data_IF_991167925584
#
_entry.id   IF_991167925584
#
_cell.length_a   1.000
_cell.length_b   1.000
_cell.length_c   1.000
_cell.angle_alpha   90.00
_cell.angle_beta   90.00
_cell.angle_gamma   90.00
#
_symmetry.space_group_name_H-M   'P 1'
#
loop_
_entity.id
_entity.type
_entity.pdbx_description
1 polymer ?
#
# COMPACT_ATOMS: atom_id res chain seq x y z
N UNK A 1 16.99 -11.07 -21.43
CA UNK A 1 17.69 -11.50 -22.62
C UNK A 1 18.34 -9.80 -23.31
N UNK A 2 19.10 -9.33 -22.42
CA UNK A 2 19.56 -7.87 -22.35
C UNK A 2 21.20 -8.08 -23.63
N UNK A 3 21.46 -9.34 -23.40
CA UNK A 3 22.72 -10.61 -24.50
C UNK A 3 21.67 -11.17 -25.28
N UNK A 4 21.06 -10.82 -26.61
CA UNK A 4 20.42 -11.50 -27.48
C UNK A 4 21.96 -11.67 -28.90
N UNK A 5 20.95 -12.75 -29.69
CA UNK A 5 21.86 -12.98 -30.66
C UNK A 5 22.63 -11.56 -31.54
N UNK A 6 21.14 -10.63 -31.80
CA UNK A 6 21.77 -9.37 -32.56
C UNK A 6 23.20 -8.72 -31.56
N UNK A 7 22.56 -8.74 -29.94
CA UNK A 7 23.60 -8.21 -29.47
C UNK A 7 25.17 -9.01 -29.54
N UNK A 8 24.92 -10.16 -29.31
CA UNK A 8 26.11 -10.88 -29.76
C UNK A 8 27.04 -10.80 -31.31
N UNK A 9 25.86 -10.88 -31.91
CA UNK A 9 26.76 -10.30 -33.33
C UNK A 9 27.55 -9.15 -33.67
N UNK A 10 26.81 -8.32 -32.72
CA UNK A 10 28.12 -6.81 -32.57
C UNK A 10 29.23 -7.16 -32.10
N UNK A 11 29.34 -8.00 -31.13
CA UNK A 11 30.83 -8.59 -30.52
C UNK A 11 31.87 -8.81 -31.26
N UNK A 12 32.90 -8.60 -31.00
CA UNK A 12 34.00 -9.67 -31.45
C UNK A 12 34.11 -11.00 -31.59
N UNK A 13 34.44 -11.80 -33.04
CA UNK A 13 34.58 -13.33 -32.92
C UNK A 13 36.02 -13.44 -32.06
N UNK A 14 35.05 -14.92 -31.25
CA UNK A 14 36.09 -15.52 -30.52
C UNK A 14 35.60 -15.04 -28.58
N UNK A 15 35.21 -13.39 -28.20
CA UNK A 15 34.79 -13.16 -27.41
C UNK A 15 34.54 -14.48 -26.21
N UNK A 16 34.69 -14.21 -24.97
CA UNK A 16 34.08 -15.11 -24.09
C UNK A 16 32.88 -13.94 -23.03
N UNK A 17 32.05 -15.04 -23.13
CA UNK A 17 30.72 -14.32 -21.81
C UNK A 17 30.54 -14.80 -20.48
N UNK A 18 30.46 -14.18 -19.54
CA UNK A 18 30.86 -14.58 -18.22
C UNK A 18 29.20 -13.82 -17.86
N UNK A 19 28.65 -15.15 -16.88
CA UNK A 19 27.38 -14.58 -16.56
C UNK A 19 27.20 -15.25 -14.71
N UNK A 20 27.67 -14.11 -14.02
CA UNK A 20 27.36 -14.51 -12.46
C UNK A 20 26.33 -13.49 -12.06
N UNK A 21 25.76 -13.01 -12.51
CA UNK A 21 24.76 -11.72 -12.23
C UNK A 21 23.03 -12.74 -11.98
N UNK A 22 22.37 -12.47 -13.29
CA UNK A 22 20.52 -12.97 -13.25
C UNK A 22 20.55 -14.05 -14.47
N UNK A 23 19.88 -14.81 -13.74
CA UNK A 23 19.36 -15.72 -14.93
C UNK A 23 18.46 -14.70 -16.09
N UNK A 24 18.52 -15.09 -17.21
CA UNK A 24 18.25 -14.41 -18.49
C UNK A 24 18.63 -13.21 -18.56
N UNK A 25 19.67 -12.70 -18.36
CA UNK A 25 20.90 -11.80 -18.80
C UNK A 25 20.84 -12.08 -20.37
N UNK A 26 21.66 -12.87 -20.35
CA UNK A 26 21.90 -13.81 -21.69
C UNK A 26 20.86 -14.83 -22.05
N UNK A 27 19.99 -14.54 -23.30
CA UNK A 27 19.48 -15.74 -24.04
C UNK A 27 20.29 -16.87 -24.10
N UNK A 28 20.05 -17.96 -23.51
CA UNK A 28 20.78 -19.11 -22.98
C UNK A 28 20.89 -20.17 -24.25
N UNK A 29 19.93 -19.92 -24.97
CA UNK A 29 19.85 -20.38 -26.32
C UNK A 29 20.74 -19.85 -27.86
N UNK A 30 20.41 -18.54 -27.68
CA UNK A 30 21.18 -17.72 -28.49
C UNK A 30 22.99 -17.57 -28.25
N UNK A 31 22.85 -17.95 -26.91
CA UNK A 31 24.64 -18.16 -26.63
C UNK A 31 24.78 -19.38 -26.78
N UNK A 32 24.17 -20.57 -26.56
CA UNK A 32 24.63 -22.13 -27.15
C UNK A 32 25.16 -21.87 -28.83
N UNK A 33 23.99 -21.38 -29.49
CA UNK A 33 24.09 -21.36 -31.00
C UNK A 33 25.14 -21.00 -31.04
N UNK A 34 25.98 -19.10 -30.91
CA UNK A 34 26.90 -18.41 -30.72
C UNK A 34 28.00 -19.11 -30.54
N UNK A 35 28.25 -20.02 -29.22
CA UNK A 35 29.39 -20.63 -28.99
C UNK A 35 29.51 -22.13 -30.21
N UNK A 36 28.42 -22.72 -30.40
CA UNK A 36 28.95 -23.33 -31.67
C UNK A 36 28.92 -23.12 -32.89
N UNK A 37 28.67 -22.19 -33.50
CA UNK A 37 28.83 -21.10 -34.80
C UNK A 37 30.16 -20.77 -34.55
N UNK A 38 31.14 -20.35 -33.09
CA UNK A 38 32.14 -19.66 -33.40
C UNK A 38 32.31 -18.59 -33.14
N UNK A 39 31.22 -17.76 -33.54
CA UNK A 39 31.12 -16.42 -33.10
C UNK A 39 31.57 -16.19 -31.64
N UNK A 40 31.45 -17.29 -30.36
CA UNK A 40 31.72 -16.61 -28.87
C UNK A 40 32.55 -17.94 -28.91
N UNK A 41 33.65 -17.70 -28.28
CA UNK A 41 35.33 -18.86 -27.75
C UNK A 41 34.54 -19.32 -26.62
N UNK A 42 33.87 -19.16 -26.12
CA UNK A 42 33.15 -19.95 -24.53
C UNK A 42 32.74 -18.91 -23.55
N UNK A 43 32.01 -19.60 -22.47
CA UNK A 43 31.50 -19.07 -21.78
C UNK A 43 31.47 -19.42 -20.28
N UNK A 44 31.18 -18.92 -19.27
CA UNK A 44 31.13 -18.89 -17.99
C UNK A 44 30.02 -18.86 -17.15
N UNK A 45 28.83 -19.54 -16.34
CA UNK A 45 28.09 -19.05 -16.09
C UNK A 45 27.77 -19.76 -14.76
N UNK A 46 27.29 -18.65 -13.55
CA UNK A 46 26.58 -19.29 -12.64
C UNK A 46 25.37 -19.50 -12.19
N UNK A 47 24.07 -18.56 -13.33
CA UNK A 47 23.10 -18.38 -13.29
C UNK A 47 22.08 -18.95 -14.54
N UNK A 48 21.16 -19.10 -14.03
CA UNK A 48 20.33 -19.79 -15.46
C UNK A 48 19.20 -19.20 -15.02
N UNK A 49 17.71 -18.90 -16.78
CA UNK A 49 16.75 -18.17 -16.38
C UNK A 49 16.04 -19.13 -15.67
N UNK A 50 15.86 -20.97 -15.91
CA UNK A 50 15.34 -21.30 -14.99
C UNK A 50 16.41 -22.21 -14.16
N UNK A 51 15.95 -22.30 -12.16
CA UNK A 51 17.04 -23.03 -11.52
C UNK A 51 15.58 -24.20 -11.06
N UNK A 52 16.53 -25.20 -10.83
CA UNK A 52 17.13 -26.05 -11.70
C UNK A 52 16.95 -25.79 -13.13
N UNK A 53 17.92 -26.06 -14.07
CA UNK A 53 17.87 -25.57 -15.20
C UNK A 53 17.65 -27.21 -15.91
N UNK A 54 16.52 -26.84 -16.81
CA UNK A 54 15.84 -28.43 -17.39
C UNK A 54 16.40 -28.58 -19.18
N UNK A 55 17.19 -27.09 -19.24
CA UNK A 55 17.59 -27.96 -20.40
C UNK A 55 19.27 -27.91 -20.31
N UNK A 56 19.92 -29.04 -20.73
CA UNK A 56 21.15 -28.99 -20.03
C UNK A 56 22.03 -28.77 -21.44
N UNK A 57 21.54 -28.21 -22.93
CA UNK A 57 22.16 -28.28 -23.79
C UNK A 57 23.69 -27.51 -23.88
N UNK A 58 23.06 -25.99 -22.87
CA UNK A 58 24.25 -25.45 -22.84
C UNK A 58 25.38 -25.50 -21.92
N UNK A 59 24.96 -26.25 -20.62
CA UNK A 59 26.14 -27.15 -19.75
C UNK A 59 26.59 -27.99 -20.36
N UNK A 60 26.28 -28.81 -21.97
CA UNK A 60 26.87 -30.29 -22.03
C UNK A 60 28.30 -29.71 -23.20
N UNK A 61 28.48 -28.27 -23.27
CA UNK A 61 29.10 -27.80 -24.48
C UNK A 61 30.35 -27.54 -23.65
N UNK A 62 31.85 -28.07 -24.40
CA UNK A 62 33.05 -28.32 -23.29
C UNK A 62 33.49 -26.98 -22.90
N UNK A 63 33.22 -26.06 -23.99
CA UNK A 63 33.62 -24.30 -24.32
C UNK A 63 32.93 -23.66 -23.04
N UNK A 64 31.67 -24.26 -22.28
CA UNK A 64 31.09 -23.93 -21.10
C UNK A 64 31.26 -24.14 -19.81
N UNK A 65 31.99 -23.54 -19.02
CA UNK A 65 31.97 -23.46 -17.55
C UNK A 65 30.70 -23.19 -16.72
N UNK A 66 30.03 -23.87 -16.00
CA UNK A 66 28.80 -23.64 -15.22
C UNK A 66 29.07 -23.68 -13.50
N UNK A 67 28.71 -23.33 -12.97
CA UNK A 67 28.23 -23.39 -11.36
C UNK A 67 27.06 -23.13 -10.96
N UNK A 68 26.38 -24.04 -9.85
CA UNK A 68 24.88 -24.33 -9.60
C UNK A 68 24.83 -22.64 -8.62
N UNK A 69 24.94 -21.82 -9.26
CA UNK A 69 24.65 -20.34 -8.19
C UNK A 69 25.33 -20.29 -6.99
N UNK A 70 26.50 -20.68 -7.30
CA UNK A 70 27.31 -20.61 -6.26
C UNK A 70 28.09 -19.17 -5.60
N UNK A 71 28.21 -18.28 -6.49
CA UNK A 71 28.41 -16.86 -6.29
C UNK A 71 28.17 -16.19 -4.38
N UNK A 72 27.09 -16.78 -4.18
CA UNK A 72 27.17 -16.56 -2.58
C UNK A 72 27.43 -17.36 -2.10
N UNK A 73 27.81 -18.64 -2.41
CA UNK A 73 27.92 -19.84 -1.32
C UNK A 73 29.48 -19.71 -0.73
N UNK A 74 30.02 -18.42 -0.05
CA UNK A 74 31.37 -18.89 0.69
C UNK A 74 31.00 -18.96 2.39
N UNK A 75 31.67 -19.07 2.87
CA UNK A 75 31.43 -18.81 4.43
C UNK A 75 31.27 -17.59 5.14
N UNK A 76 32.38 -16.67 4.08
CA UNK A 76 32.71 -14.91 4.32
C UNK A 76 31.47 -14.54 4.12
N UNK A 77 30.37 -15.02 3.10
CA UNK A 77 28.97 -14.34 2.41
C UNK A 77 28.20 -14.38 3.43
N UNK A 78 27.83 -15.95 4.11
CA UNK A 78 27.00 -16.23 4.93
C UNK A 78 26.74 -15.86 6.27
N UNK A 79 28.67 -15.96 7.02
CA UNK A 79 28.43 -15.09 8.03
C UNK A 79 28.22 -13.53 8.14
N UNK A 80 28.63 -13.12 7.08
CA UNK A 80 28.34 -11.46 7.26
C UNK A 80 26.74 -10.90 7.05
N UNK A 81 25.94 -12.45 5.97
CA UNK A 81 24.50 -11.84 6.00
C UNK A 81 23.65 -12.84 6.98
N UNK A 82 24.19 -13.15 7.64
CA UNK A 82 23.79 -13.33 9.05
C UNK A 82 23.70 -12.52 9.95
N UNK A 83 25.28 -11.79 10.42
CA UNK A 83 25.57 -10.48 11.17
C UNK A 83 24.41 -9.61 10.95
N UNK A 84 24.86 -9.19 9.18
CA UNK A 84 23.81 -8.13 8.82
C UNK A 84 22.07 -8.15 9.23
N UNK A 85 21.75 -9.47 9.27
CA UNK A 85 20.41 -9.81 9.69
C UNK A 85 19.72 -9.77 10.72
N UNK A 86 20.76 -10.52 11.65
CA UNK A 86 20.80 -10.32 13.45
C UNK A 86 20.95 -8.98 13.61
N UNK A 87 21.42 -8.06 13.43
CA UNK A 87 22.05 -6.75 13.43
C UNK A 87 21.02 -6.22 12.99
N UNK A 88 20.17 -6.04 11.68
CA UNK A 88 18.57 -5.38 11.47
C UNK A 88 17.39 -5.69 12.69
N UNK A 89 17.41 -7.08 12.60
CA UNK A 89 16.58 -7.79 13.90
C UNK A 89 16.77 -6.74 15.39
N UNK A 90 18.36 -6.72 15.70
CA UNK A 90 18.12 -6.00 17.21
C UNK A 90 17.88 -4.84 17.16
N UNK A 91 18.20 -3.86 15.90
CA UNK A 91 18.15 -2.49 15.23
C UNK A 91 16.41 -2.02 15.62
N UNK A 92 15.36 -3.10 14.89
CA UNK A 92 14.05 -3.13 15.50
C UNK A 92 13.71 -3.57 16.96
N UNK A 93 14.00 -4.42 17.44
CA UNK A 93 13.57 -4.67 18.59
C UNK A 93 13.77 -4.09 19.53
N UNK A 94 14.97 -3.32 19.85
CA UNK A 94 15.59 -2.55 21.10
C UNK A 94 15.37 -1.09 20.28
N UNK A 95 15.28 -0.25 19.18
CA UNK A 95 15.18 0.65 19.13
C UNK A 95 14.27 1.32 17.86
N UNK A 96 13.18 0.27 17.29
CA UNK A 96 12.47 0.83 16.57
C UNK A 96 13.39 0.57 15.23
N UNK A 97 14.48 0.79 14.68
CA UNK A 97 14.91 0.55 13.50
C UNK A 97 14.60 -0.38 12.31
N UNK A 98 14.66 0.41 11.05
CA UNK A 98 13.84 -0.57 10.01
C UNK A 98 14.44 -0.27 8.85
N UNK A 99 15.84 -0.93 8.72
CA UNK A 99 16.65 -0.94 8.03
C UNK A 99 16.44 -1.90 6.91
N UNK A 100 16.44 -1.89 5.58
CA UNK A 100 16.53 -2.69 4.29
C UNK A 100 15.06 -3.47 4.32
N UNK A 101 14.13 -2.80 4.70
CA UNK A 101 12.82 -3.94 4.49
C UNK A 101 12.05 -3.60 3.51
N UNK A 102 11.93 -5.07 2.76
CA UNK A 102 11.37 -5.10 1.73
C UNK A 102 9.92 -4.49 1.26
N UNK A 103 9.20 -4.39 2.12
CA UNK A 103 8.26 -3.86 2.97
C UNK A 103 7.71 -2.67 3.74
N UNK A 104 8.63 -2.20 3.75
CA UNK A 104 8.43 -0.71 4.56
C UNK A 104 9.38 0.44 4.08
N UNK A 105 9.07 1.61 3.93
CA UNK A 105 10.23 2.55 3.64
C UNK A 105 11.06 3.13 4.59
N UNK A 106 11.87 3.45 4.17
CA UNK A 106 13.16 3.57 4.65
C UNK A 106 13.02 4.95 5.09
N UNK A 107 13.07 4.72 6.48
CA UNK A 107 12.76 6.08 7.24
C UNK A 107 13.89 6.02 8.32
N UNK A 108 14.68 7.07 8.57
CA UNK A 108 15.77 7.02 9.71
C UNK A 108 14.88 6.99 11.27
N UNK A 109 15.48 6.08 12.24
CA UNK A 109 14.93 6.08 13.12
C UNK A 109 14.57 6.88 14.32
N UNK A 110 15.14 7.69 14.70
CA UNK A 110 15.16 9.29 14.54
C UNK A 110 14.04 10.41 14.14
N UNK A 111 13.42 10.05 12.87
CA UNK A 111 12.60 10.68 12.35
C UNK A 111 10.99 9.95 12.68
N UNK A 112 11.31 7.96 12.96
CA UNK A 112 10.01 7.76 13.14
C UNK A 112 8.64 7.42 14.13
N UNK A 113 9.47 7.50 15.20
CA UNK A 113 8.30 8.34 16.83
C UNK A 113 7.56 9.78 15.93
N UNK A 114 8.20 10.76 15.24
CA UNK A 114 7.58 11.66 14.86
C UNK A 114 6.68 11.50 13.43
N UNK A 115 7.22 10.35 12.55
CA UNK A 115 6.05 9.85 10.99
C UNK A 115 5.23 8.51 11.65
N UNK A 116 5.21 7.84 12.85
CA UNK A 116 4.61 6.94 12.73
C UNK A 116 3.22 7.03 13.17
N UNK A 117 2.75 8.12 13.47
CA UNK A 117 1.53 8.50 14.27
C UNK A 117 0.89 9.50 12.51
N UNK A 118 1.44 9.69 11.97
CA UNK A 118 0.87 10.19 10.72
C UNK A 118 0.84 8.94 9.02
N UNK A 119 1.73 7.95 9.16
CA UNK A 119 1.46 6.83 8.49
C UNK A 119 0.52 6.06 9.07
N UNK A 120 0.23 5.74 10.27
CA UNK A 120 -0.96 5.38 10.87
C UNK A 120 -1.97 5.86 10.88
N UNK A 121 -2.32 7.06 10.63
CA UNK A 121 -3.47 8.31 10.11
C UNK A 121 -3.85 8.09 8.67
N UNK A 122 -2.71 8.74 8.16
CA UNK A 122 -3.04 8.18 6.51
C UNK A 122 -3.11 7.16 5.68
N UNK A 123 -2.64 5.76 6.36
CA UNK A 123 -3.11 4.57 6.07
C UNK A 123 -5.12 4.17 6.59
N UNK A 124 -5.14 4.55 7.95
CA UNK A 124 -6.71 4.77 7.89
C UNK A 124 -7.70 5.26 7.29
N UNK A 125 -7.04 6.66 6.55
CA UNK A 125 -7.74 7.87 6.17
C UNK A 125 -7.93 7.03 4.64
N UNK A 126 -6.87 6.16 3.84
CA UNK A 126 -6.87 5.87 2.66
C UNK A 126 -7.38 4.72 2.64
N UNK A 127 -7.82 3.62 3.72
CA UNK A 127 -8.74 2.41 3.61
C UNK A 127 -10.01 2.90 3.61
N UNK A 128 -10.21 3.80 4.66
CA UNK A 128 -11.28 4.49 5.11
C UNK A 128 -12.07 5.22 3.49
N UNK A 129 -11.33 6.33 2.83
CA UNK A 129 -11.85 6.78 1.28
C UNK A 129 -12.29 5.63 0.51
N UNK A 130 -11.31 4.50 0.44
CA UNK A 130 -11.63 3.57 -0.78
C UNK A 130 -12.71 2.71 -0.34
N UNK A 131 -12.95 2.46 0.91
CA UNK A 131 -14.41 1.79 1.09
C UNK A 131 -15.63 2.66 1.35
N UNK A 132 -16.02 3.76 1.04
CA UNK A 132 -16.61 4.91 1.39
C UNK A 132 -17.13 5.23 -0.07
N UNK A 133 -16.24 5.51 -1.16
CA UNK A 133 -16.25 5.75 -2.33
C UNK A 133 -15.89 5.23 -3.55
N UNK A 134 -17.29 5.15 -4.14
CA UNK A 134 -17.40 4.07 -5.35
C UNK A 134 -16.64 4.92 -6.54
N UNK A 135 -16.61 4.04 -7.52
CA UNK A 135 -15.79 3.98 -8.96
C UNK A 135 -14.26 3.68 -9.41
N UNK A 136 -13.94 3.91 -10.55
CA UNK A 136 -12.20 3.74 -10.81
C UNK A 136 -11.70 5.32 -10.63
N UNK A 137 -10.81 4.79 -9.41
CA UNK A 137 -10.35 5.74 -8.71
C UNK A 137 -9.30 6.49 -9.79
N UNK A 138 -9.22 7.78 -10.43
CA UNK A 138 -7.90 8.19 -11.64
C UNK A 138 -7.46 9.20 -11.24
N UNK A 139 -7.64 9.97 -9.75
CA UNK A 139 -6.81 10.77 -9.40
C UNK A 139 -6.56 10.62 -7.49
N UNK A 140 -5.28 10.70 -6.96
CA UNK A 140 -5.30 10.56 -5.24
C UNK A 140 -4.59 11.78 -5.06
N UNK A 141 -4.77 12.71 -4.40
CA UNK A 141 -4.05 14.19 -3.70
C UNK A 141 -4.05 13.82 -2.10
N UNK A 142 -2.69 14.06 -1.60
CA UNK A 142 -2.60 13.70 0.03
C UNK A 142 -2.03 15.50 0.17
N UNK A 143 -3.03 16.12 0.88
CA UNK A 143 -2.81 17.18 1.32
C UNK A 143 -2.36 17.52 2.50
N UNK A 144 -1.21 18.28 2.90
CA UNK A 144 -0.44 17.86 4.22
C UNK A 144 -1.05 19.81 4.77
N UNK A 145 -1.69 20.22 5.29
CA UNK A 145 -1.58 21.22 6.39
C UNK A 145 -1.39 21.81 7.65
N UNK A 146 -0.42 22.53 7.86
CA UNK A 146 -0.11 23.31 9.32
C UNK A 146 1.02 22.06 9.52
N UNK A 147 1.19 21.76 10.92
CA UNK A 147 2.80 20.94 10.82
C UNK A 147 2.97 19.56 10.04
N UNK A 148 1.51 18.96 9.87
CA UNK A 148 2.04 18.12 9.26
C UNK A 148 2.65 18.32 7.64
N UNK A 149 2.91 19.53 7.16
CA UNK A 149 3.09 20.04 6.19
C UNK A 149 4.86 19.88 6.44
N UNK A 150 5.45 19.92 7.58
CA UNK A 150 6.61 19.95 8.42
C UNK A 150 7.84 18.68 7.98
N UNK A 151 7.04 17.79 7.76
CA UNK A 151 7.39 16.27 7.94
C UNK A 151 8.01 15.94 6.37
N UNK A 152 8.70 14.91 6.78
CA UNK A 152 9.09 14.12 5.42
C UNK A 152 7.90 13.63 4.79
N UNK A 153 7.27 13.87 3.99
CA UNK A 153 5.87 13.87 3.64
C UNK A 153 5.31 12.26 3.16
N UNK A 154 6.96 11.88 2.07
CA UNK A 154 6.99 10.92 1.32
C UNK A 154 6.36 9.74 2.42
N UNK A 155 6.65 8.86 3.03
CA UNK A 155 6.21 7.98 3.75
C UNK A 155 4.68 7.97 4.18
N UNK A 156 4.30 9.13 4.15
CA UNK A 156 2.69 9.17 4.95
C UNK A 156 1.73 8.79 3.49
N UNK A 157 2.45 9.63 2.02
CA UNK A 157 1.95 9.42 0.65
C UNK A 157 1.64 7.63 0.12
N UNK A 158 2.76 7.26 0.39
CA UNK A 158 2.94 5.75 0.50
C UNK A 158 1.83 4.95 1.35
N UNK A 159 1.39 5.87 2.43
CA UNK A 159 1.03 4.82 3.69
C UNK A 159 -0.50 5.16 3.09
N UNK A 160 -0.57 6.55 2.71
CA UNK A 160 -2.34 7.00 2.32
C UNK A 160 -2.13 5.95 1.30
N UNK A 161 -1.12 5.38 0.05
CA UNK A 161 -2.24 5.29 -1.38
C UNK A 161 -1.93 3.31 -0.90
N UNK A 162 -0.63 2.60 0.09
CA UNK A 162 -1.07 1.16 0.63
C UNK A 162 -2.82 0.91 1.14
N UNK A 163 -3.24 2.22 1.79
CA UNK A 163 -4.68 1.70 2.77
C UNK A 163 -5.25 1.92 1.25
N UNK A 164 -5.95 3.07 0.66
CA UNK A 164 -6.69 3.11 -0.38
C UNK A 164 -6.70 2.35 -1.26
N UNK A 165 -5.22 1.48 -1.76
CA UNK A 165 -5.57 0.16 -3.03
C UNK A 165 -5.79 -1.39 -2.00
N UNK A 166 -5.33 -1.26 -0.80
CA UNK A 166 -5.76 -2.27 -0.11
C UNK A 166 -7.07 -3.37 -0.02
N UNK A 167 -8.19 -2.49 0.16
CA UNK A 167 -9.20 -2.72 0.10
C UNK A 167 -10.05 -3.19 -1.41
N UNK A 168 -9.09 -2.60 -1.90
CA UNK A 168 -10.06 -2.64 -3.80
C UNK A 168 -9.14 -3.68 -4.03
N UNK A 169 -8.17 -4.54 -3.82
CA UNK A 169 -7.47 -5.13 -4.77
C UNK A 169 -6.39 -6.47 -4.23
N UNK A 170 -7.14 -7.60 -5.00
CA UNK A 170 -6.63 -9.07 -4.46
C UNK A 170 -5.42 -9.30 -4.32
N UNK A 171 -4.30 -8.46 -5.41
CA UNK A 171 -2.99 -8.75 -5.22
C UNK A 171 -2.72 -8.03 -3.22
N UNK A 172 -2.03 -8.54 -2.76
CA UNK A 172 -0.93 -7.50 -1.35
C UNK A 172 -0.09 -6.74 -2.16
N UNK A 173 -0.98 -5.57 -1.05
CA UNK A 173 -0.46 -4.10 -1.26
C UNK A 173 0.12 -3.94 0.27
N UNK A 174 1.84 -3.30 -0.25
CA UNK A 174 2.86 -3.31 0.74
C UNK A 174 2.94 -1.69 0.63
N UNK A 175 4.09 -0.80 1.47
CA UNK A 175 4.25 0.02 1.40
C UNK A 175 5.62 0.63 0.02
N UNK A 176 5.74 -0.78 -0.76
CA UNK A 176 7.02 -1.21 -1.47
C UNK A 176 6.22 -0.87 -2.95
N UNK A 177 5.04 -1.43 -3.13
CA UNK A 177 4.44 -1.26 -4.09
C UNK A 177 3.27 -0.83 -4.51
N UNK A 178 2.97 -0.23 -3.22
CA UNK A 178 1.60 0.58 -3.52
C UNK A 178 1.68 1.59 -4.36
N UNK A 179 3.02 2.64 -4.66
CA UNK A 179 3.13 3.72 -5.80
C UNK A 179 3.53 2.98 -6.97
N UNK A 180 3.83 1.94 -6.98
CA UNK A 180 4.01 1.10 -9.20
C UNK A 180 2.68 0.79 -9.06
N UNK A 181 2.06 0.12 -8.19
CA UNK A 181 0.45 -0.15 -8.32
C UNK A 181 -0.14 0.80 -9.02
N UNK A 182 -0.07 1.79 -8.24
CA UNK A 182 -0.60 3.09 -8.56
C UNK A 182 -0.72 3.55 -9.78
N UNK A 183 0.65 3.78 -10.41
CA UNK A 183 1.18 4.07 -11.73
C UNK A 183 0.66 3.36 -13.02
N UNK A 184 1.21 1.61 -12.27
CA UNK A 184 0.49 0.74 -13.51
C UNK A 184 -1.34 1.26 -14.14
N UNK A 185 -2.03 1.18 -12.99
CA UNK A 185 -3.08 1.21 -13.35
C UNK A 185 -3.83 2.82 -13.25
N UNK A 186 -2.81 3.71 -13.89
CA UNK A 186 -2.79 5.19 -14.36
C UNK A 186 -3.58 6.02 -13.34
N UNK A 187 -3.23 6.06 -11.92
CA UNK A 187 -3.80 6.46 -10.75
C UNK A 187 -3.02 7.54 -10.65
N UNK A 188 -3.29 9.10 -11.11
CA UNK A 188 -2.38 10.16 -11.04
C UNK A 188 -2.17 10.45 -8.92
N UNK A 189 -1.00 10.80 -8.79
CA UNK A 189 -0.47 10.64 -7.04
C UNK A 189 -0.39 12.32 -7.13
N UNK A 190 -0.79 13.11 -6.34
CA UNK A 190 -0.41 14.46 -6.15
C UNK A 190 -0.19 14.67 -4.66
N UNK A 191 1.21 15.61 -4.44
CA UNK A 191 0.90 15.75 -2.94
C UNK A 191 1.56 17.49 -2.75
N UNK A 192 -0.49 18.10 -1.80
CA UNK A 192 -0.45 19.18 -1.63
C UNK A 192 0.30 19.94 -0.28
N UNK A 193 0.81 20.85 -0.21
CA UNK A 193 1.26 21.07 1.27
C UNK A 193 0.32 22.90 1.46
N UNK A 194 0.36 23.16 2.63
CA UNK A 194 -0.78 24.33 3.00
C UNK A 194 -0.12 24.76 4.32
N UNK A 195 -0.03 25.60 5.01
CA UNK A 195 0.05 26.23 5.94
C UNK A 195 -0.87 26.33 6.72
N UNK A 196 -1.93 26.58 6.26
CA UNK A 196 -3.51 26.54 6.92
C UNK A 196 -3.91 25.32 6.96
N UNK A 197 -4.27 25.10 8.58
CA UNK A 197 -4.67 23.63 9.20
C UNK A 197 -6.11 24.28 9.69
N UNK A 198 -6.83 25.45 9.16
CA UNK A 198 -7.80 25.82 9.81
C UNK A 198 -7.89 25.88 11.30
N UNK A 199 -8.26 25.24 11.97
CA UNK A 199 -8.69 24.71 13.72
C UNK A 199 -7.88 24.27 14.32
N UNK A 200 -7.16 23.33 13.53
CA UNK A 200 -6.35 22.17 13.86
C UNK A 200 -4.91 22.43 13.63
N UNK A 201 -4.25 21.94 14.62
CA UNK A 201 -2.24 22.16 14.20
C UNK A 201 -1.85 21.26 12.96
N UNK A 202 -2.52 20.52 13.20
CA UNK A 202 -1.99 19.01 12.02
C UNK A 202 -3.06 19.17 11.17
N UNK A 203 -3.35 18.67 10.19
CA UNK A 203 -4.25 17.32 9.41
C UNK A 203 -3.73 17.19 8.06
N UNK A 204 -4.28 16.17 7.44
CA UNK A 204 -3.74 15.18 6.68
C UNK A 204 -5.86 15.06 6.09
N UNK A 205 -5.44 15.44 4.51
CA UNK A 205 -6.34 15.52 3.49
C UNK A 205 -6.20 14.69 2.72
N UNK A 206 -6.83 13.22 2.39
CA UNK A 206 -6.93 12.58 1.05
C UNK A 206 -8.24 12.49 0.52
N UNK A 207 -8.23 13.26 -0.93
CA UNK A 207 -8.41 13.71 -1.96
C UNK A 207 -9.00 12.33 -2.98
N UNK A 208 -9.97 11.95 -2.89
CA UNK A 208 -10.18 11.24 -4.85
C UNK A 208 -10.66 11.24 -5.02
N UNK A 209 -10.16 11.42 -7.00
CA UNK A 209 -11.20 11.19 -8.19
C UNK A 209 -11.79 10.43 -8.54
N UNK A 210 -13.00 9.73 -8.49
CA UNK A 210 -14.06 8.62 -9.25
C UNK A 210 -15.11 9.10 -10.34
N UNK A 211 -15.02 8.88 -11.35
CA UNK A 211 -16.03 9.11 -12.31
C UNK A 211 -16.34 10.62 -12.06
N UNK A 212 -15.01 11.46 -12.31
CA UNK A 212 -15.50 12.61 -12.47
C UNK A 212 -15.91 13.73 -11.22
N UNK A 213 -15.75 12.27 -10.00
CA UNK A 213 -16.24 13.62 -8.57
C UNK A 213 -15.05 13.58 -7.78
N UNK A 214 -15.11 14.23 -6.95
CA UNK A 214 -14.37 14.61 -6.06
C UNK A 214 -14.03 14.32 -4.75
N UNK A 215 -14.06 13.80 -3.95
CA UNK A 215 -14.43 12.99 -2.63
C UNK A 215 -13.61 13.53 -1.43
N UNK A 216 -13.02 13.84 0.01
CA UNK A 216 -12.72 14.14 0.37
C UNK A 216 -12.79 13.86 1.91
N UNK A 217 -11.64 12.82 2.50
CA UNK A 217 -12.07 12.34 3.95
C UNK A 217 -10.38 13.30 4.77
N UNK A 218 -10.83 14.14 5.92
CA UNK A 218 -10.06 14.89 6.60
C UNK A 218 -9.85 13.82 8.26
N UNK A 219 -8.62 14.31 8.67
CA UNK A 219 -8.20 13.74 9.60
C UNK A 219 -7.05 14.73 10.29
N UNK A 220 -6.83 14.14 11.77
CA UNK A 220 -5.78 15.24 12.22
C UNK A 220 -5.31 13.83 13.67
N UNK A 221 -4.43 14.15 14.36
CA UNK A 221 -3.64 13.91 15.14
C UNK A 221 -3.87 14.66 16.86
N UNK A 222 -4.85 14.04 16.90
CA UNK A 222 -4.82 14.28 18.80
C UNK A 222 -4.33 13.88 19.53
N UNK A 223 -3.76 14.93 20.35
CA UNK A 223 -2.98 14.60 21.40
C UNK A 223 -1.88 14.36 20.54
N UNK A 224 -0.99 14.65 19.19
CA UNK A 224 -0.06 14.71 18.69
C UNK A 224 0.08 13.10 18.35
N UNK A 225 -0.41 12.16 18.62
CA UNK A 225 -0.39 10.57 18.98
C UNK A 225 -1.66 9.99 18.24
N UNK A 226 -3.04 10.05 18.28
CA UNK A 226 -4.18 9.47 18.11
C UNK A 226 -4.97 9.85 16.93
N UNK A 227 -5.14 8.75 16.15
CA UNK A 227 -5.93 8.84 14.63
C UNK A 227 -7.44 9.87 15.25
N UNK A 228 -7.67 10.74 14.70
CA UNK A 228 -9.53 10.76 14.16
C UNK A 228 -9.48 11.92 12.92
N UNK A 229 -10.44 10.77 12.24
CA UNK A 229 -11.40 11.36 11.42
C UNK A 229 -12.32 12.35 11.58
N UNK A 230 -12.04 13.63 11.25
CA UNK A 230 -12.89 15.28 11.17
C UNK A 230 -13.65 15.43 10.58
N UNK A 231 -13.58 14.90 9.06
CA UNK A 231 -14.59 15.82 8.60
C UNK A 231 -14.65 14.47 7.45
N UNK A 232 -15.68 14.28 6.67
CA UNK A 232 -15.28 13.74 5.64
C UNK A 232 -16.74 14.08 4.57
N UNK A 233 -16.00 14.59 3.55
CA UNK A 233 -16.59 15.60 2.77
C UNK A 233 -16.69 16.97 3.12
N UNK A 234 -18.02 17.07 3.38
CA UNK A 234 -19.26 18.45 3.58
C UNK A 234 -19.13 17.91 5.01
N UNK A 235 -19.17 16.36 5.80
CA UNK A 235 -19.89 16.55 6.91
C UNK A 235 -18.88 16.65 8.16
N UNK A 236 -19.02 17.53 9.21
CA UNK A 236 -17.99 17.47 9.88
C UNK A 236 -18.38 16.15 11.02
N UNK A 237 -17.29 15.08 11.56
CA UNK A 237 -17.48 13.97 12.33
C UNK A 237 -16.39 14.10 13.25
N UNK A 238 -16.15 13.11 14.17
CA UNK A 238 -14.67 12.71 15.19
C UNK A 238 -14.92 11.31 15.15
N UNK A 239 -14.41 10.60 13.97
CA UNK A 239 -14.34 9.25 14.18
C UNK A 239 -13.13 8.71 14.63
N UNK A 240 -12.89 7.53 15.64
CA UNK A 240 -11.63 7.05 15.60
C UNK A 240 -11.63 5.51 14.91
N UNK A 241 -10.14 5.96 14.35
CA UNK A 241 -10.63 4.93 12.65
C UNK A 241 -9.85 3.88 12.72
N UNK A 242 -10.93 2.79 13.51
CA UNK A 242 -10.42 1.90 14.12
C UNK A 242 -11.75 0.33 13.32
N UNK A 243 -11.17 -0.94 13.25
CA UNK A 243 -12.42 -1.74 13.59
C UNK A 243 -13.27 -1.55 12.66
N UNK A 244 -14.63 -2.28 13.06
CA UNK A 244 -15.76 -2.49 12.05
C UNK A 244 -16.12 -0.94 12.42
N UNK A 245 -16.93 -0.54 11.14
CA UNK A 245 -18.10 0.32 11.25
C UNK A 245 -18.72 0.27 10.33
N UNK A 246 -20.19 0.85 10.92
CA UNK A 246 -21.44 1.13 9.75
C UNK A 246 -21.26 2.81 9.50
N UNK A 247 -20.96 2.81 7.99
CA UNK A 247 -20.73 4.49 7.61
C UNK A 247 -22.03 4.34 6.94
N UNK A 248 -22.96 5.33 7.19
CA UNK A 248 -24.30 5.43 6.55
C UNK A 248 -25.02 7.06 6.11
N UNK A 249 -25.01 6.65 4.83
CA UNK A 249 -25.55 8.17 4.75
C UNK A 249 -27.14 8.46 4.70
N UNK A 250 -27.92 9.75 5.21
CA UNK A 250 -28.98 9.81 5.56
C UNK A 250 -29.63 10.99 5.79
N UNK A 251 -31.03 10.87 5.58
CA UNK A 251 -31.64 12.49 5.97
C UNK A 251 -31.77 12.58 7.49
N UNK A 252 -31.78 14.01 7.63
CA UNK A 252 -31.70 14.28 9.01
C UNK A 252 -33.11 14.35 9.90
N UNK A 253 -33.49 13.48 9.96
CA UNK A 253 -35.26 13.26 10.39
C UNK A 253 -35.43 12.62 11.63
N UNK A 254 -36.39 13.06 12.31
CA UNK A 254 -36.59 11.86 13.55
C UNK A 254 -36.58 10.80 13.35
N UNK A 255 -36.22 10.07 14.36
CA UNK A 255 -36.48 8.48 14.48
C UNK A 255 -34.64 8.00 13.82
N UNK A 256 -34.58 8.45 12.93
CA UNK A 256 -33.50 7.61 12.33
C UNK A 256 -32.21 6.76 13.24
N UNK A 257 -31.78 8.15 14.26
CA UNK A 257 -30.59 7.43 15.57
C UNK A 257 -31.32 6.15 16.19
N UNK A 258 -32.77 6.02 16.49
CA UNK A 258 -33.56 5.21 17.12
C UNK A 258 -33.63 3.78 16.73
N UNK A 259 -33.96 4.17 15.28
CA UNK A 259 -34.09 2.80 14.24
C UNK A 259 -32.87 2.27 13.86
N UNK A 260 -31.91 2.79 13.64
CA UNK A 260 -30.20 2.50 13.66
C UNK A 260 -30.13 1.20 15.23
N UNK A 261 -30.08 1.80 15.87
CA UNK A 261 -29.96 1.50 17.37
C UNK A 261 -30.87 0.26 18.16
N UNK A 262 -32.09 0.46 17.61
CA UNK A 262 -32.74 -0.77 17.95
C UNK A 262 -32.42 -2.03 16.89
N UNK A 263 -32.47 -1.72 15.62
CA UNK A 263 -32.11 -3.05 14.55
C UNK A 263 -30.84 -3.72 15.14
N UNK A 264 -29.61 -2.76 15.78
CA UNK A 264 -28.45 -3.05 16.18
C UNK A 264 -29.05 -4.22 17.40
N UNK A 265 -29.41 -3.65 18.29
CA UNK A 265 -29.89 -4.34 19.73
C UNK A 265 -30.44 -5.19 19.89
N UNK A 266 -31.70 -5.19 18.59
CA UNK A 266 -32.61 -6.63 18.32
C UNK A 266 -31.66 -7.82 17.66
N UNK A 267 -30.47 -7.01 16.78
CA UNK A 267 -29.50 -8.54 16.31
C UNK A 267 -28.48 -8.81 17.73
N UNK A 268 -28.84 -8.35 18.47
CA UNK A 268 -27.34 -8.43 19.95
C UNK A 268 -25.93 -7.79 19.22
N UNK A 269 -26.05 -6.99 18.90
CA UNK A 269 -24.95 -6.50 18.05
C UNK A 269 -24.72 -4.46 18.87
N UNK A 270 -23.26 -5.14 20.01
CA UNK A 270 -23.01 -3.64 20.67
C UNK A 270 -22.52 -2.24 19.99
N UNK A 271 -23.15 -1.37 20.66
CA UNK A 271 -22.38 -0.13 19.70
C UNK A 271 -21.58 0.80 20.74
N UNK A 272 -20.05 0.55 20.22
CA UNK A 272 -18.98 1.02 20.51
C UNK A 272 -18.87 2.36 20.69
N UNK A 273 -18.99 3.37 19.42
CA UNK A 273 -19.26 4.30 19.73
C UNK A 273 -19.88 4.63 18.32
N UNK A 274 -20.72 6.38 18.00
CA UNK A 274 -21.85 6.50 17.32
C UNK A 274 -21.20 8.50 17.30
N UNK A 275 -21.17 8.35 15.68
CA UNK A 275 -20.69 10.01 15.57
C UNK A 275 -21.63 10.09 14.39
N UNK A 276 -22.01 11.72 14.38
CA UNK A 276 -22.98 11.80 13.65
C UNK A 276 -22.54 13.21 13.32
N UNK A 277 -22.72 13.83 11.44
CA UNK A 277 -22.23 14.84 10.66
C UNK A 277 -23.15 15.66 10.02
N UNK A 278 -23.82 16.29 9.76
CA UNK A 278 -25.15 17.43 9.33
C UNK A 278 -24.34 18.68 8.56
N UNK A 279 -24.99 18.59 7.20
CA UNK A 279 -24.33 19.90 6.78
C UNK A 279 -25.64 21.00 7.29
N UNK A 280 -27.12 20.89 7.72
CA UNK A 280 -27.40 21.80 8.01
C UNK A 280 -28.72 21.05 8.42
N UNK A 281 -29.68 21.11 9.47
CA UNK A 281 -30.78 20.87 10.19
C UNK A 281 -31.42 20.57 9.16
N UNK A 282 -32.37 19.51 9.08
CA UNK A 282 -33.31 18.61 8.14
C UNK A 282 -32.77 18.38 6.42
N UNK A 283 -31.40 18.62 6.28
CA UNK A 283 -31.01 17.95 5.17
C UNK A 283 -30.37 16.43 5.38
N UNK A 284 -29.10 16.72 4.49
CA UNK A 284 -28.23 15.44 4.96
C UNK A 284 -27.60 15.08 5.76
N UNK A 285 -27.50 14.10 6.28
CA UNK A 285 -26.27 13.83 7.51
C UNK A 285 -25.82 12.60 6.93
N UNK A 286 -24.60 12.38 7.82
CA UNK A 286 -24.03 10.99 7.83
C UNK A 286 -24.30 10.89 9.64
N UNK A 287 -24.34 8.88 9.44
CA UNK A 287 -23.92 8.40 10.92
C UNK A 287 -22.70 7.74 10.68
N UNK A 288 -21.84 7.24 11.42
CA UNK A 288 -21.08 6.59 11.84
C UNK A 288 -21.29 5.44 13.13
N UNK A 289 -21.11 4.17 12.85
CA UNK A 289 -21.80 3.26 13.70
C UNK A 289 -20.05 2.41 13.76
N UNK A 290 -19.46 2.76 14.90
CA UNK A 290 -18.53 1.55 15.31
C UNK A 290 -19.31 0.48 16.16
N UNK A 291 -18.85 -1.05 15.55
CA UNK A 291 -19.68 -1.67 16.78
C UNK A 291 -18.61 -3.21 17.12
N UNK A 292 -19.05 -4.22 17.76
CA UNK A 292 -17.68 -5.02 18.61
C UNK A 292 -17.83 -6.18 17.43
N UNK A 293 -19.12 -6.33 17.06
CA UNK A 293 -18.94 -7.73 16.16
C UNK A 293 -18.92 -7.30 14.35
N UNK A 294 -19.13 -8.30 13.85
CA UNK A 294 -19.25 -8.28 12.62
C UNK A 294 -20.31 -8.26 11.73
N UNK A 295 -20.95 -7.24 10.93
CA UNK A 295 -22.44 -7.10 10.32
C UNK A 295 -22.90 -8.05 9.06
N UNK A 296 -23.78 -8.84 9.16
CA UNK A 296 -24.16 -9.95 8.24
C UNK A 296 -24.63 -9.04 6.79
N UNK A 297 -24.51 -9.72 5.81
CA UNK A 297 -25.30 -8.78 4.65
C UNK A 297 -26.51 -8.73 4.97
N UNK A 298 -27.45 -9.70 5.40
CA UNK A 298 -28.49 -9.40 5.37
C UNK A 298 -28.96 -8.43 6.59
N UNK A 299 -28.49 -8.40 7.73
CA UNK A 299 -28.38 -7.43 8.60
C UNK A 299 -27.91 -5.65 7.84
N UNK A 300 -26.48 -5.89 6.99
CA UNK A 300 -26.81 -4.42 5.74
C UNK A 300 -28.10 -4.14 5.38
N UNK A 301 -28.78 -4.97 4.39
CA UNK A 301 -29.84 -4.92 3.87
C UNK A 301 -31.34 -4.35 5.10
N UNK A 302 -31.19 -4.94 6.16
CA UNK A 302 -32.12 -4.51 6.93
C UNK A 302 -31.65 -3.14 7.18
N UNK A 303 -30.75 -2.59 7.41
CA UNK A 303 -30.25 -1.28 7.59
C UNK A 303 -30.46 -0.13 6.39
N UNK A 304 -30.33 -0.82 5.22
CA UNK A 304 -30.63 -0.30 4.30
C UNK A 304 -32.19 0.49 3.95
N UNK A 305 -33.35 -0.80 4.65
CA UNK A 305 -34.62 -0.35 4.38
C UNK A 305 -35.41 0.18 5.61
N UNK A 306 -34.95 0.70 6.13
CA UNK A 306 -34.96 1.50 7.73
C UNK A 306 -35.62 3.24 6.95
N UNK A 307 -36.11 3.49 7.25
CA UNK A 307 -36.91 4.57 7.04
C UNK A 307 -35.71 6.12 7.11
N UNK A 308 -35.31 6.62 5.34
CA UNK A 308 -34.52 7.68 5.62
C UNK A 308 -33.03 7.51 5.75
N UNK A 309 -32.72 6.15 5.09
CA UNK A 309 -30.92 5.58 4.60
C UNK A 309 -31.51 5.90 3.53
N UNK A 310 -30.37 6.48 3.10
CA UNK A 310 -29.99 6.79 1.53
C UNK A 310 -29.01 5.65 1.46
N UNK A 311 -27.82 5.25 1.78
CA UNK A 311 -27.21 4.10 1.82
C UNK A 311 -26.47 4.07 2.91
N UNK A 312 -25.96 2.50 3.17
CA UNK A 312 -24.90 1.82 4.23
C UNK A 312 -23.73 0.92 3.88
N UNK A 313 -22.60 1.44 4.28
CA UNK A 313 -21.11 0.62 3.84
C UNK A 313 -20.93 0.06 5.16
N UNK A 314 -20.50 -0.99 5.50
CA UNK A 314 -19.50 -1.52 6.24
C UNK A 314 -18.14 -1.56 5.99
N UNK A 315 -17.01 -0.84 6.87
CA UNK A 315 -16.10 -0.22 6.60
C UNK A 315 -15.36 -1.49 7.56
N UNK A 316 -14.03 -1.98 7.29
CA UNK A 316 -13.15 -2.47 7.89
C UNK A 316 -11.55 -1.60 8.05
N UNK A 317 -11.53 -1.30 9.52
CA UNK A 317 -9.90 -0.42 9.75
C UNK A 317 -9.11 -0.92 11.01
#
# INVERSE_FOLDING_TARGET
NLVNRETIETMKDGVYIINCARGGIVNEKDLGDAIQSGKVGGAALDVFEKEPPEDLSLIKLDRVICTPHLAASTREAQENVAIAIAEQVVDYLLNGTIRNAVNFPSIPADQLPRLRPYITLAEALGSFAAQVYEGGITEVTVEFRGEAGEIDTKPVTIAALKGLLTPILTETVNFVNAPLIARERGIEVKEMRSPDSGNFHNMLVIKVKANGKENAVYGTLYGKKEPRIIRVDSFPVEIIPEGIMLYIHNKDRPGVIGNIGALLGKNNINIARMHFGRESAAGMAISVVSVDAEVSAGLLDEIRELPNIISVRLIRL
#
